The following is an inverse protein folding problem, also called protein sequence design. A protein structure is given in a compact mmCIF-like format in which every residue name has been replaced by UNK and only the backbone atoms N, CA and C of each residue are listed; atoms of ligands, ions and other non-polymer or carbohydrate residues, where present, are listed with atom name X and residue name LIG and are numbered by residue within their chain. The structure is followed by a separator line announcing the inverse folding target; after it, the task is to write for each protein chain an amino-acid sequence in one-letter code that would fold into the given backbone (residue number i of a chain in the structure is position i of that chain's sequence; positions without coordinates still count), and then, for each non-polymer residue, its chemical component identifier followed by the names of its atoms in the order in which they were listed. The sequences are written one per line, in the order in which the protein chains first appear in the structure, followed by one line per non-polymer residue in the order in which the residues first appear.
data_IF_820114641812
#
_entry.id   IF_820114641812
#
_cell.length_a   1.000
_cell.length_b   1.000
_cell.length_c   1.000
_cell.angle_alpha   90.00
_cell.angle_beta   90.00
_cell.angle_gamma   90.00
#
_symmetry.space_group_name_H-M   'P 1'
#
loop_
_entity.id
_entity.type
_entity.pdbx_description
1 polymer ?
#
# COMPACT_ATOMS: atom_id res chain seq x y z
N UNK A 1 0.72 19.12 -6.43
CA UNK A 1 1.85 18.49 -7.17
C UNK A 1 3.33 18.55 -7.06
N UNK A 2 4.25 17.49 -6.58
CA UNK A 2 5.22 17.54 -6.13
C UNK A 2 6.87 17.82 -7.25
N UNK A 3 7.57 18.92 -7.21
CA UNK A 3 8.46 19.02 -8.09
C UNK A 3 9.88 18.82 -7.61
N UNK A 4 11.11 17.60 -8.32
CA UNK A 4 11.64 17.05 -7.66
C UNK A 4 12.60 18.20 -6.82
N UNK A 5 13.17 19.60 -7.62
CA UNK A 5 13.78 20.38 -6.45
C UNK A 5 13.04 21.03 -5.33
N UNK A 6 12.32 20.31 -5.00
CA UNK A 6 11.23 20.79 -3.78
C UNK A 6 11.55 20.00 -2.47
N UNK A 7 11.87 18.78 -3.38
CA UNK A 7 12.34 17.44 -2.55
C UNK A 7 12.78 17.59 -1.19
N UNK A 8 12.55 17.03 -0.06
CA UNK A 8 13.87 17.20 0.77
C UNK A 8 13.99 16.23 1.46
N UNK A 9 15.23 15.41 1.81
CA UNK A 9 15.82 14.22 2.62
C UNK A 9 14.81 14.24 3.83
N UNK A 10 14.15 13.51 4.76
CA UNK A 10 13.62 13.75 5.65
C UNK A 10 11.75 14.31 5.51
N UNK A 11 11.77 14.75 4.28
CA UNK A 11 10.56 15.45 4.21
C UNK A 11 9.34 14.12 4.60
N UNK A 12 8.48 14.17 5.31
CA UNK A 12 7.27 13.50 5.59
C UNK A 12 6.43 13.22 4.44
N UNK A 13 5.72 12.28 3.88
CA UNK A 13 5.13 12.20 3.19
C UNK A 13 3.47 11.84 3.76
N UNK A 14 1.97 12.73 3.21
CA UNK A 14 1.36 12.63 3.86
C UNK A 14 0.40 11.41 4.21
N UNK A 15 0.16 11.20 5.10
CA UNK A 15 -0.33 9.62 5.83
C UNK A 15 -1.67 9.14 4.95
N UNK A 16 -1.72 8.33 4.70
CA UNK A 16 -2.94 7.34 3.91
C UNK A 16 -3.65 6.58 4.94
N UNK A 17 -5.14 6.70 4.68
CA UNK A 17 -5.84 6.01 5.79
C UNK A 17 -6.93 5.29 5.22
N UNK A 18 -7.07 3.70 5.16
CA UNK A 18 -8.12 3.11 5.02
C UNK A 18 -8.44 2.21 6.05
N UNK A 19 -10.35 2.17 6.06
CA UNK A 19 -11.12 1.37 6.80
C UNK A 19 -11.62 0.58 5.87
N UNK A 20 -10.75 -0.76 6.80
CA UNK A 20 -10.98 -1.89 5.66
C UNK A 20 -12.54 -2.54 6.14
N UNK A 21 -13.00 -2.71 5.18
CA UNK A 21 -14.38 -3.68 5.06
C UNK A 21 -14.25 -4.51 4.14
N UNK A 22 -15.53 -5.83 4.01
CA UNK A 22 -15.48 -7.01 3.95
C UNK A 22 -15.71 -6.68 2.11
N UNK A 23 -16.93 -5.60 1.80
CA UNK A 23 -16.88 -4.83 0.49
C UNK A 23 -15.81 -4.18 -0.18
N UNK A 24 -14.96 -3.90 0.73
CA UNK A 24 -13.46 -3.23 0.09
C UNK A 24 -12.54 -4.54 -0.09
N UNK A 25 -12.45 -5.92 0.54
CA UNK A 25 -11.48 -6.75 0.62
C UNK A 25 -12.31 -7.65 -1.40
N UNK A 26 -14.04 -7.64 -1.10
CA UNK A 26 -13.94 -7.87 -2.24
C UNK A 26 -14.51 -7.42 -4.02
N UNK A 27 -14.23 -6.37 -4.23
CA UNK A 27 -13.60 -4.98 -4.84
C UNK A 27 -12.24 -5.60 -5.36
N UNK A 28 -11.64 -5.52 -4.32
CA UNK A 28 -9.80 -5.55 -4.76
C UNK A 28 -10.40 -7.10 -4.91
N UNK A 29 -10.14 -8.17 -4.45
CA UNK A 29 -10.39 -9.76 -5.22
C UNK A 29 -10.81 -9.72 -6.79
N UNK A 30 -12.03 -8.57 -6.81
CA UNK A 30 -12.77 -9.08 -8.17
C UNK A 30 -11.97 -8.18 -9.44
N UNK A 31 -11.00 -7.10 -8.67
CA UNK A 31 -10.39 -6.30 -9.58
C UNK A 31 -9.30 -6.87 -10.05
N UNK A 32 -8.70 -7.30 -9.25
CA UNK A 32 -7.21 -8.59 -9.02
C UNK A 32 -7.37 -9.63 -9.69
N UNK A 33 -8.70 -10.24 -9.90
CA UNK A 33 -9.21 -11.38 -9.86
C UNK A 33 -8.62 -12.19 -9.34
N UNK A 34 -8.44 -11.93 -7.77
CA UNK A 34 -7.82 -13.00 -6.52
C UNK A 34 -9.08 -13.42 -6.33
N UNK A 35 -9.66 -14.76 -5.79
CA UNK A 35 -10.73 -15.26 -5.40
C UNK A 35 -10.22 -16.28 -4.34
N UNK A 36 -9.24 -16.46 -4.15
CA UNK A 36 -8.65 -16.98 -2.95
C UNK A 36 -9.61 -17.28 -1.79
N UNK A 37 -9.78 -18.49 -0.97
CA UNK A 37 -11.13 -18.91 0.05
C UNK A 37 -10.65 -17.84 0.90
N UNK A 38 -9.28 -17.91 1.38
CA UNK A 38 -8.83 -17.32 2.42
C UNK A 38 -9.33 -15.66 2.43
N UNK A 39 -9.49 -14.88 1.49
CA UNK A 39 -9.76 -13.64 1.62
C UNK A 39 -11.40 -13.74 1.37
N UNK A 40 -12.55 -14.75 1.66
CA UNK A 40 -13.94 -14.22 1.63
C UNK A 40 -14.58 -15.36 2.76
N UNK A 41 -14.23 -16.87 2.75
CA UNK A 41 -15.06 -18.08 3.01
C UNK A 41 -14.44 -18.29 4.67
N UNK A 42 -15.50 -17.76 5.41
CA UNK A 42 -15.56 -17.72 6.97
C UNK A 42 -14.79 -19.12 7.41
N UNK A 43 -15.52 -20.16 6.77
CA UNK A 43 -15.89 -21.70 7.26
C UNK A 43 -14.18 -22.27 6.67
N UNK A 44 -14.11 -21.93 5.73
CA UNK A 44 -12.61 -22.52 5.19
C UNK A 44 -11.84 -21.72 5.99
N UNK A 45 -11.26 -20.50 6.62
CA UNK A 45 -10.36 -19.95 7.24
C UNK A 45 -10.37 -20.50 8.80
N UNK A 46 -11.72 -20.42 9.48
CA UNK A 46 -11.70 -21.20 10.66
C UNK A 46 -10.74 -22.38 10.79
N UNK A 47 -11.37 -23.21 9.80
CA UNK A 47 -10.67 -25.19 9.92
C UNK A 47 -9.15 -24.86 9.68
N UNK A 48 -8.35 -23.44 9.56
CA UNK A 48 -7.31 -23.57 9.11
C UNK A 48 -6.81 -22.50 10.44
N UNK A 49 -7.18 -22.14 11.40
CA UNK A 49 -6.64 -21.96 12.36
C UNK A 49 -6.76 -20.15 12.49
N UNK A 50 -7.42 -20.01 11.54
CA UNK A 50 -7.83 -18.18 11.57
C UNK A 50 -8.95 -17.69 11.73
N UNK A 51 -9.21 -16.45 12.12
CA UNK A 51 -10.66 -15.96 13.21
C UNK A 51 -11.42 -15.65 12.03
N UNK A 52 -11.23 -14.90 11.00
CA UNK A 52 -11.95 -14.40 10.06
C UNK A 52 -11.15 -14.52 8.50
N UNK A 53 -11.87 -14.39 7.51
CA UNK A 53 -11.38 -13.88 6.15
C UNK A 53 -10.30 -12.62 6.69
N UNK A 54 -9.24 -12.71 5.68
CA UNK A 54 -8.10 -11.34 6.22
C UNK A 54 -7.92 -11.17 4.97
N UNK A 55 -7.19 -9.73 4.77
CA UNK A 55 -7.21 -8.80 4.26
C UNK A 55 -5.79 -9.16 2.92
N UNK A 56 -6.07 -9.42 1.25
CA UNK A 56 -5.19 -9.52 0.62
C UNK A 56 -4.03 -8.55 1.04
N UNK A 57 -2.50 -9.48 0.91
CA UNK A 57 -1.55 -8.76 1.17
C UNK A 57 -0.77 -7.68 -0.05
N UNK A 58 -1.42 -7.79 -0.97
CA UNK A 58 -0.85 -7.12 -2.39
C UNK A 58 -1.98 -5.94 -2.32
N UNK A 59 -3.06 -6.29 -1.74
CA UNK A 59 -3.73 -4.60 -1.68
C UNK A 59 -2.97 -4.05 -0.14
N UNK A 60 -2.26 -4.09 0.75
CA UNK A 60 -1.86 -3.75 1.55
C UNK A 60 -0.54 -3.08 1.00
N UNK A 61 -0.05 -3.39 -0.04
CA UNK A 61 1.20 -3.01 -1.04
C UNK A 61 0.33 -1.59 -1.98
N UNK A 62 -0.58 -2.20 -2.40
CA UNK A 62 -1.52 -0.85 -3.07
C UNK A 62 -1.91 -0.11 -2.23
N UNK A 63 -1.92 0.16 -1.38
CA UNK A 63 -2.17 1.19 -0.35
C UNK A 63 -0.79 2.65 -0.33
N UNK A 64 0.45 1.62 -0.02
CA UNK A 64 1.26 1.82 -0.14
C UNK A 64 2.12 2.58 -1.54
N UNK A 65 1.78 1.96 -2.48
CA UNK A 65 1.59 2.83 -3.79
C UNK A 65 0.95 3.85 -4.30
N UNK A 66 -0.29 3.62 -3.25
CA UNK A 66 -1.24 5.04 -3.41
C UNK A 66 -0.77 6.13 -2.92
N UNK A 67 -0.46 5.99 -1.87
CA UNK A 67 0.18 7.09 -1.12
C UNK A 67 1.38 7.55 -1.46
N UNK A 68 1.76 7.29 -2.16
CA UNK A 68 2.98 7.71 -2.75
C UNK A 68 2.94 8.42 -4.26
N UNK A 69 2.16 7.80 -4.85
CA UNK A 69 1.66 8.67 -5.92
C UNK A 69 0.62 9.35 -6.02
N UNK A 70 -0.35 9.65 -4.87
CA UNK A 70 -1.18 10.89 -4.74
C UNK A 70 0.04 11.80 -4.16
N UNK A 71 0.79 11.41 -3.20
CA UNK A 71 1.69 12.59 -2.77
C UNK A 71 2.64 13.19 -4.42
N UNK A 72 3.66 12.22 -4.54
CA UNK A 72 4.08 12.73 -6.23
C UNK A 72 3.53 13.72 -7.14
N UNK A 73 2.27 12.89 -7.26
CA UNK A 73 1.31 13.23 -8.60
C UNK A 73 1.42 12.82 -9.58
N UNK A 74 0.68 13.10 -11.08
CA UNK A 74 0.37 12.67 -12.08
C UNK A 74 1.79 12.31 -13.03
N UNK A 75 2.84 13.14 -12.47
CA UNK A 75 4.11 13.53 -13.28
C UNK A 75 4.83 11.98 -12.84
N UNK A 76 4.72 12.03 -11.63
CA UNK A 76 5.72 11.10 -11.24
C UNK A 76 5.56 9.29 -11.48
N UNK A 77 6.48 8.94 -11.64
CA UNK A 77 6.25 7.12 -12.40
C UNK A 77 7.05 6.19 -10.83
N UNK A 78 6.54 5.29 -10.30
CA UNK A 78 6.32 4.73 -9.55
C UNK A 78 7.41 3.49 -10.07
N UNK A 79 8.78 3.67 -10.07
CA UNK A 79 9.56 2.76 -10.74
C UNK A 79 9.67 1.24 -9.92
N UNK A 80 9.91 1.62 -8.84
CA UNK A 80 9.96 -0.26 -7.64
C UNK A 80 9.21 -0.10 -6.74
N UNK A 81 8.37 -0.89 -5.91
CA UNK A 81 8.07 -1.07 -4.60
C UNK A 81 8.40 -2.24 -4.07
N UNK A 82 9.10 -2.32 -2.85
CA UNK A 82 9.58 -3.33 -2.20
C UNK A 82 8.79 -3.19 -0.73
N UNK A 83 7.76 -4.69 -0.54
CA UNK A 83 7.45 -4.48 1.13
C UNK A 83 7.21 -5.81 1.46
N UNK A 84 6.71 -6.12 2.84
CA UNK A 84 6.52 -7.13 3.48
C UNK A 84 5.33 -6.88 4.46
N UNK A 85 4.58 -8.05 4.77
CA UNK A 85 3.08 -8.00 4.94
C UNK A 85 4.20 -8.34 6.94
N UNK A 86 3.75 -8.08 7.78
CA UNK A 86 4.50 -8.56 9.51
C UNK A 86 3.30 -8.71 10.43
N UNK A 87 2.16 -8.30 9.73
CA UNK A 87 1.01 -8.76 10.88
C UNK A 87 -0.47 -9.11 9.97
N UNK A 88 -1.39 -9.77 10.25
CA UNK A 88 -3.00 -10.10 9.67
C UNK A 88 -3.67 -8.87 9.87
N UNK A 89 -4.55 -8.47 9.02
CA UNK A 89 -5.10 -7.51 9.05
C UNK A 89 -6.44 -8.16 8.27
N UNK A 90 -7.31 -7.77 9.22
CA UNK A 90 -9.04 -8.50 9.21
C UNK A 90 -10.03 -6.72 8.47
N UNK A 91 -11.16 -7.10 8.10
CA UNK A 91 -12.34 -6.17 7.82
C UNK A 91 -12.66 -5.94 9.60
N UNK A 92 -12.80 -4.39 9.23
CA UNK A 92 -13.07 -3.48 10.61
C UNK A 92 -11.69 -3.18 11.29
N UNK A 93 -10.60 -3.30 11.14
CA UNK A 93 -8.84 -2.51 11.05
C UNK A 93 -9.17 -1.89 10.34
N UNK A 94 -8.27 -0.56 10.65
CA UNK A 94 -7.41 0.27 10.27
C UNK A 94 -6.46 0.92 9.81
N UNK A 95 -5.79 0.72 8.87
CA UNK A 95 -4.39 0.58 8.33
C UNK A 95 -4.13 2.12 7.85
N UNK A 96 -3.21 2.77 8.57
CA UNK A 96 -2.73 4.11 8.28
C UNK A 96 -1.58 4.36 7.34
N UNK A 97 -0.72 4.54 6.01
CA UNK A 97 0.52 4.63 6.03
C UNK A 97 1.00 5.37 6.08
N UNK A 98 2.35 5.61 6.58
CA UNK A 98 3.04 6.63 6.60
C UNK A 98 4.12 6.39 6.19
N UNK A 99 5.07 7.56 6.00
CA UNK A 99 6.15 7.67 4.55
C UNK A 99 7.10 8.86 4.90
N UNK A 100 8.74 8.82 4.62
CA UNK A 100 9.48 9.28 4.62
C UNK A 100 10.65 9.45 2.99
N UNK A 101 10.66 10.47 2.73
CA UNK A 101 12.02 10.78 1.63
C UNK A 101 13.21 10.72 2.80
N UNK A 102 13.93 9.16 1.85
CA UNK A 102 15.16 9.10 2.39
C UNK A 102 16.28 9.29 1.21
N UNK A 103 15.67 9.88 -0.12
CA UNK A 103 17.05 10.08 -0.85
C UNK A 103 15.88 10.77 -1.79
N UNK A 104 17.28 11.65 -2.87
CA UNK A 104 16.67 12.31 -3.89
C UNK A 104 17.78 12.81 -4.89
N UNK A 105 18.30 11.97 -6.10
CA UNK A 105 19.24 12.66 -6.78
C UNK A 105 18.99 12.53 -7.88
N UNK A 106 19.80 12.70 -8.95
CA UNK A 106 19.92 12.90 -10.61
C UNK A 106 20.87 11.62 -11.07
N UNK A 107 20.47 10.78 -11.55
CA UNK A 107 20.85 9.66 -12.50
C UNK A 107 20.74 9.65 -13.86
N UNK A 108 21.58 10.06 -15.16
CA UNK A 108 21.53 10.58 -16.41
C UNK A 108 20.34 11.83 -16.55
N UNK A 109 19.14 11.44 -16.80
CA UNK A 109 18.18 12.25 -17.22
C UNK A 109 17.03 12.27 -16.73
N UNK A 110 17.32 11.21 -15.62
CA UNK A 110 16.18 11.02 -14.47
C UNK A 110 16.60 11.36 -12.97
N UNK A 111 15.20 11.79 -12.31
CA UNK A 111 15.29 12.44 -11.25
C UNK A 111 14.36 11.47 -10.46
N UNK A 112 15.21 10.69 -9.42
CA UNK A 112 14.75 9.52 -8.89
C UNK A 112 14.98 10.18 -7.06
N UNK A 113 13.57 9.84 -6.72
CA UNK A 113 13.06 10.04 -5.50
C UNK A 113 13.05 8.73 -4.63
N UNK A 114 13.50 8.51 -3.68
CA UNK A 114 13.82 7.41 -2.55
C UNK A 114 12.80 7.63 -1.21
N UNK A 115 12.33 6.69 -1.02
CA UNK A 115 11.23 6.85 -0.10
C UNK A 115 11.48 5.23 1.02
N UNK A 116 10.95 5.57 2.52
CA UNK A 116 10.93 4.46 3.57
C UNK A 116 9.42 4.28 3.75
N UNK A 117 8.40 3.45 3.73
CA UNK A 117 6.98 3.58 3.85
C UNK A 117 7.03 2.38 5.02
N UNK A 118 5.95 2.86 5.72
CA UNK A 118 5.27 1.92 6.57
C UNK A 118 3.80 1.84 7.24
#
# INVERSE_FOLDING_TARGET
MVYFQDVRVGQKIPPLRFDLTTPSMMAYGAATWDFIRVHYDADYVRERGFEAPFVDGQMLGGFLAQQVQDWAGPRAFLRRLAFRNRAMVYPGDTVTCYGVVTGAHIQGVEALVECDLW
#
